data_IF_896444352704
#
_entry.id   IF_896444352704
#
_cell.length_a   1.000
_cell.length_b   1.000
_cell.length_c   1.000
_cell.angle_alpha   90.00
_cell.angle_beta   90.00
_cell.angle_gamma   90.00
#
_symmetry.space_group_name_H-M   'P 1'
#
loop_
_entity.id
_entity.type
_entity.pdbx_description
1 polymer ?
#
# COMPACT_ATOMS: atom_id res chain seq x y z
N UNK A 1 -47.24 -53.28 -6.36
CA UNK A 1 -46.34 -52.92 -5.56
C UNK A 1 -45.27 -52.64 -5.43
N UNK A 2 -44.52 -50.92 -6.42
CA UNK A 2 -43.18 -50.66 -6.43
C UNK A 2 -42.92 -49.37 -5.85
N UNK A 3 -42.90 -48.64 -4.95
CA UNK A 3 -42.42 -47.47 -4.91
C UNK A 3 -41.52 -47.69 -3.21
N UNK A 4 -40.47 -47.11 -3.66
CA UNK A 4 -39.58 -46.72 -2.02
C UNK A 4 -37.89 -47.19 -2.61
N UNK A 5 -37.51 -46.22 -3.64
CA UNK A 5 -35.99 -46.56 -3.40
C UNK A 5 -35.49 -45.04 -4.02
N UNK A 6 -36.04 -43.85 -4.10
CA UNK A 6 -35.43 -43.30 -4.99
C UNK A 6 -35.26 -41.59 -3.72
N UNK A 7 -35.30 -41.71 -2.50
CA UNK A 7 -35.08 -40.89 -1.45
C UNK A 7 -33.81 -40.69 -0.69
N UNK A 8 -33.09 -41.74 -0.59
CA UNK A 8 -31.63 -41.60 0.43
C UNK A 8 -30.48 -41.12 -0.84
N UNK A 9 -30.75 -41.11 -1.65
CA UNK A 9 -29.66 -40.93 -2.98
C UNK A 9 -29.88 -38.71 -2.52
N UNK A 10 -30.79 -38.05 -2.38
CA UNK A 10 -31.24 -36.89 -2.43
C UNK A 10 -30.94 -36.04 -1.26
N UNK A 11 -31.33 -36.86 -0.46
CA UNK A 11 -30.94 -36.22 1.11
C UNK A 11 -29.27 -36.43 1.82
N UNK A 12 -28.53 -36.83 0.84
CA UNK A 12 -27.37 -37.27 1.08
C UNK A 12 -26.60 -36.32 0.43
N UNK A 13 -27.42 -36.10 -0.88
CA UNK A 13 -26.20 -35.13 -1.69
C UNK A 13 -26.63 -33.46 -1.18
N UNK A 14 -27.93 -32.90 -0.55
CA UNK A 14 -28.28 -32.20 -0.29
C UNK A 14 -27.72 -31.51 1.04
N UNK A 15 -27.71 -33.06 2.26
CA UNK A 15 -26.36 -32.79 3.10
C UNK A 15 -25.19 -32.39 2.72
N UNK A 16 -24.43 -32.62 1.57
CA UNK A 16 -23.22 -32.57 1.46
C UNK A 16 -22.98 -30.88 0.62
N UNK A 17 -23.97 -30.47 0.00
CA UNK A 17 -23.82 -29.66 -0.34
C UNK A 17 -24.03 -28.14 0.62
N UNK A 18 -24.50 -28.82 1.61
CA UNK A 18 -25.55 -27.55 2.78
C UNK A 18 -24.14 -27.48 4.05
N UNK A 19 -23.26 -28.88 3.97
CA UNK A 19 -22.22 -28.46 4.73
C UNK A 19 -21.10 -27.63 4.52
N UNK A 20 -20.89 -27.72 3.18
CA UNK A 20 -19.83 -27.02 2.13
C UNK A 20 -20.13 -25.30 1.71
N UNK A 21 -21.15 -25.02 2.44
CA UNK A 21 -22.07 -23.95 2.65
C UNK A 21 -21.50 -22.83 3.69
N UNK A 22 -21.10 -24.34 4.85
CA UNK A 22 -21.43 -22.85 5.99
C UNK A 22 -19.22 -23.11 6.58
N UNK A 23 -18.50 -23.49 5.62
CA UNK A 23 -16.75 -24.30 5.55
C UNK A 23 -16.55 -22.29 5.56
N UNK A 24 -16.04 -21.82 6.70
CA UNK A 24 -15.54 -20.31 6.60
C UNK A 24 -14.37 -20.65 5.68
N UNK A 25 -14.07 -19.82 4.63
CA UNK A 25 -12.68 -20.30 3.62
C UNK A 25 -11.93 -18.77 4.64
N UNK A 26 -11.30 -18.81 5.26
CA UNK A 26 -10.15 -18.46 5.65
C UNK A 26 -9.47 -18.01 4.75
N UNK A 27 -9.95 -16.45 3.91
CA UNK A 27 -9.51 -16.05 2.89
C UNK A 27 -7.96 -15.57 3.82
N UNK A 28 -6.54 -16.04 3.21
CA UNK A 28 -5.74 -15.28 4.37
C UNK A 28 -5.48 -13.83 3.30
N UNK A 29 -5.20 -13.00 4.02
CA UNK A 29 -4.78 -11.42 3.37
C UNK A 29 -2.91 -11.87 3.54
N UNK A 30 -2.88 -11.70 2.09
CA UNK A 30 -1.33 -11.37 1.93
C UNK A 30 -0.45 -10.40 2.00
N UNK A 31 0.22 -10.03 2.66
CA UNK A 31 0.96 -8.52 2.76
C UNK A 31 1.26 -7.73 1.41
N UNK A 32 1.04 -6.81 0.88
CA UNK A 32 1.88 -6.26 -0.50
C UNK A 32 2.25 -4.83 0.31
N UNK A 33 3.54 -5.17 -0.33
CA UNK A 33 4.68 -3.39 -0.18
C UNK A 33 5.02 -3.17 -1.61
N UNK A 34 4.68 -2.18 -1.67
CA UNK A 34 4.99 -1.27 -2.66
C UNK A 34 6.12 -0.52 -2.13
N UNK A 35 7.57 -0.76 -2.82
CA UNK A 35 8.66 0.10 -2.69
C UNK A 35 9.29 1.06 -3.69
N UNK A 36 9.65 2.44 -3.43
CA UNK A 36 10.22 2.88 -4.33
C UNK A 36 11.25 3.95 -3.97
N UNK A 37 12.25 4.33 -5.34
CA UNK A 37 13.83 5.58 -5.22
C UNK A 37 13.52 6.85 -5.52
N UNK A 38 13.89 7.59 -5.55
CA UNK A 38 13.91 8.58 -6.13
C UNK A 38 13.13 9.69 -5.63
N UNK A 39 12.67 9.76 -4.33
CA UNK A 39 11.53 10.69 -3.43
C UNK A 39 12.44 11.58 -3.51
N UNK A 40 12.19 12.82 -3.93
CA UNK A 40 12.36 14.26 -3.53
C UNK A 40 11.19 14.93 -2.64
N UNK A 41 11.82 15.07 -1.46
CA UNK A 41 10.74 16.00 -0.21
C UNK A 41 11.54 17.72 -0.08
N UNK A 42 10.38 18.45 0.39
CA UNK A 42 10.69 19.44 0.56
C UNK A 42 9.40 20.23 1.49
N UNK A 43 10.76 20.39 3.06
CA UNK A 43 9.98 20.89 3.93
C UNK A 43 10.00 22.20 4.48
N UNK A 44 9.44 22.96 4.37
CA UNK A 44 8.98 24.85 4.60
C UNK A 44 9.34 25.35 5.84
N UNK A 45 9.20 24.42 6.81
CA UNK A 45 9.04 24.98 8.45
C UNK A 45 7.67 24.57 8.63
N UNK A 46 6.75 24.06 8.07
CA UNK A 46 5.14 23.92 8.13
C UNK A 46 4.83 22.09 7.76
N UNK A 47 4.95 21.82 6.53
CA UNK A 47 4.49 21.10 5.53
C UNK A 47 6.02 20.80 4.68
N UNK A 48 5.23 18.99 5.22
CA UNK A 48 6.57 18.68 3.92
C UNK A 48 5.64 18.11 2.94
N UNK A 49 6.15 18.36 1.80
CA UNK A 49 5.94 18.44 0.41
C UNK A 49 6.83 17.81 -0.67
N UNK A 50 6.25 16.61 -1.98
CA UNK A 50 7.12 16.50 -3.03
C UNK A 50 7.42 17.79 -3.72
N UNK A 51 8.84 17.76 -4.31
CA UNK A 51 9.08 18.73 -4.93
C UNK A 51 8.74 19.12 -6.32
N UNK A 52 8.18 20.14 -6.54
CA UNK A 52 7.28 20.37 -8.18
C UNK A 52 5.81 19.74 -8.00
N UNK A 53 5.38 19.21 -6.99
CA UNK A 53 4.14 18.40 -6.99
C UNK A 53 4.34 16.87 -7.25
N UNK A 54 4.38 16.82 -8.56
CA UNK A 54 4.71 15.30 -8.87
C UNK A 54 6.06 15.30 -8.82
N UNK A 55 7.22 14.32 -7.54
CA UNK A 55 8.19 14.15 -8.22
C UNK A 55 8.76 12.95 -9.05
N UNK A 56 9.26 12.16 -9.54
CA UNK A 56 9.63 11.40 -10.59
C UNK A 56 10.71 10.35 -10.01
N UNK A 57 10.17 9.11 -9.86
CA UNK A 57 10.58 8.02 -9.27
C UNK A 57 11.52 7.38 -9.88
N UNK A 58 12.33 6.74 -9.74
CA UNK A 58 13.79 6.03 -10.25
C UNK A 58 13.75 4.64 -10.42
N UNK A 59 12.87 3.72 -9.27
CA UNK A 59 12.22 2.47 -9.24
C UNK A 59 10.68 2.21 -8.37
N UNK A 60 9.93 1.64 -8.94
CA UNK A 60 8.85 1.13 -7.84
C UNK A 60 9.19 -0.21 -7.95
N UNK A 61 9.17 -1.28 -6.73
CA UNK A 61 8.91 -2.73 -6.56
C UNK A 61 7.56 -2.59 -5.78
N UNK A 62 6.82 -4.20 -5.99
CA UNK A 62 5.93 -4.48 -5.89
C UNK A 62 6.06 -6.01 -5.24
N UNK A 63 5.99 -5.96 -3.51
CA UNK A 63 6.40 -7.59 -2.71
C UNK A 63 4.92 -8.25 -2.25
N UNK A 64 5.04 -9.27 -2.48
CA UNK A 64 3.57 -9.75 -1.98
C UNK A 64 4.19 -10.78 -1.29
N UNK A 65 4.01 -11.05 0.41
CA UNK A 65 4.64 -11.37 1.35
C UNK A 65 6.09 -11.90 1.09
N UNK A 66 6.97 -10.29 1.22
CA UNK A 66 8.14 -10.54 0.82
C UNK A 66 8.91 -10.92 -0.54
N UNK A 67 7.82 -11.28 -1.17
CA UNK A 67 8.71 -11.90 -2.67
C UNK A 67 8.01 -10.68 -3.61
N UNK A 68 9.07 -10.68 -4.19
CA UNK A 68 9.04 -9.42 -5.48
C UNK A 68 8.15 -10.48 -6.41
N UNK A 69 7.06 -9.52 -6.81
CA UNK A 69 6.27 -9.97 -8.14
C UNK A 69 6.32 -8.77 -9.14
N UNK A 70 6.64 -8.01 -9.36
CA UNK A 70 6.88 -6.35 -10.37
C UNK A 70 7.80 -5.75 -9.76
N UNK A 71 8.85 -4.92 -10.51
CA UNK A 71 9.31 -4.06 -10.59
C UNK A 71 9.55 -3.56 -11.70
N UNK A 72 9.38 -1.98 -11.61
CA UNK A 72 9.51 -0.69 -12.70
C UNK A 72 10.44 0.09 -12.43
N UNK A 73 10.95 0.62 -14.02
CA UNK A 73 12.45 1.25 -13.82
C UNK A 73 12.21 2.49 -14.74
N UNK A 74 12.54 3.54 -14.16
CA UNK A 74 12.75 4.64 -15.17
C UNK A 74 13.95 4.53 -15.85
N UNK A 75 14.05 5.12 -17.07
CA UNK A 75 12.59 5.96 -17.86
C UNK A 75 12.02 5.32 -18.95
N UNK A 76 11.93 3.62 -18.43
CA UNK A 76 12.08 3.11 -19.40
C UNK A 76 10.27 2.32 -19.42
N UNK A 77 9.83 2.56 -17.92
CA UNK A 77 8.48 2.40 -17.43
C UNK A 77 7.65 3.98 -16.76
N UNK A 78 8.01 5.17 -17.45
CA UNK A 78 7.48 6.34 -17.40
C UNK A 78 5.92 6.22 -17.95
N UNK A 79 5.24 6.64 -16.93
CA UNK A 79 5.61 7.52 -15.57
C UNK A 79 5.76 6.82 -14.25
N UNK A 80 6.45 7.42 -14.08
CA UNK A 80 6.91 6.57 -12.18
C UNK A 80 7.00 8.32 -11.04
N UNK A 81 5.95 8.12 -10.97
CA UNK A 81 5.92 9.79 -10.06
C UNK A 81 4.97 9.75 -8.52
N UNK A 82 5.42 10.05 -7.81
CA UNK A 82 5.02 10.49 -6.32
C UNK A 82 4.88 11.39 -5.97
N UNK A 83 3.33 12.16 -5.24
CA UNK A 83 3.17 13.43 -4.68
C UNK A 83 2.93 12.50 -3.56
N UNK A 84 3.53 13.89 -2.25
CA UNK A 84 3.19 13.45 -1.22
C UNK A 84 2.85 15.06 -0.37
N UNK A 85 2.06 14.73 0.68
CA UNK A 85 1.99 16.38 1.31
C UNK A 85 1.38 15.54 2.89
N UNK A 86 2.65 16.31 3.65
CA UNK A 86 1.82 15.96 5.45
C UNK A 86 1.69 17.46 5.86
N UNK A 87 0.41 17.97 6.63
CA UNK A 87 0.92 19.31 7.08
C UNK A 87 1.33 19.28 8.55
N UNK A 88 1.28 21.00 9.26
CA UNK A 88 1.34 20.43 10.43
C UNK A 88 2.53 20.03 11.18
N UNK A 89 3.64 19.92 10.34
CA UNK A 89 5.32 20.00 10.65
C UNK A 89 5.86 20.95 11.28
N UNK A 90 5.44 20.74 12.46
CA UNK A 90 6.18 22.21 13.24
C UNK A 90 7.39 21.99 14.17
N UNK A 91 7.99 23.42 13.88
CA UNK A 91 9.14 22.66 15.74
C UNK A 91 10.10 21.78 15.61
N UNK A 92 10.10 21.14 14.07
CA UNK A 92 11.68 20.37 14.23
C UNK A 92 12.66 20.46 14.81
N UNK A 93 13.46 20.04 15.85
CA UNK A 93 14.09 20.78 16.94
C UNK A 93 15.87 20.75 15.73
N UNK A 94 16.51 21.72 15.71
CA UNK A 94 18.14 21.28 14.90
C UNK A 94 19.02 20.11 15.53
N UNK A 95 18.42 20.23 16.92
CA UNK A 95 19.34 18.89 17.64
C UNK A 95 19.11 17.67 17.28
N UNK A 96 17.90 17.64 16.37
CA UNK A 96 17.29 16.20 16.23
C UNK A 96 15.77 16.31 17.21
N UNK A 97 15.05 15.21 17.30
CA UNK A 97 13.59 14.97 17.69
C UNK A 97 12.71 14.71 16.81
N UNK A 98 11.38 14.10 17.22
CA UNK A 98 10.16 14.14 16.45
C UNK A 98 9.52 14.67 16.85
N UNK A 99 8.04 15.26 15.80
CA UNK A 99 7.43 15.42 15.85
C UNK A 99 5.69 14.88 15.19
N UNK A 100 4.62 14.82 15.70
CA UNK A 100 3.26 14.46 14.75
C UNK A 100 2.67 15.29 14.17
N UNK A 101 2.91 15.00 12.90
CA UNK A 101 1.96 15.87 11.67
C UNK A 101 0.84 15.80 12.19
N UNK A 102 -0.09 17.24 11.44
CA UNK A 102 -1.31 17.19 11.11
C UNK A 102 -1.78 16.15 10.61
N UNK A 103 -3.01 14.96 11.06
CA UNK A 103 -4.04 14.48 9.98
C UNK A 103 -4.56 15.74 8.71
N UNK A 104 -5.17 14.24 7.46
CA UNK A 104 -5.18 15.21 6.13
C UNK A 104 -3.92 14.67 5.42
N UNK A 105 -2.73 14.22 5.72
CA UNK A 105 -1.96 14.38 4.56
C UNK A 105 -2.47 13.62 3.13
N UNK A 106 -1.84 13.25 1.76
CA UNK A 106 -1.98 12.86 1.06
C UNK A 106 -0.99 12.20 0.13
N UNK A 107 -1.10 11.28 -0.23
CA UNK A 107 -0.23 10.70 -0.89
C UNK A 107 -0.47 9.99 -2.46
N UNK A 108 -0.04 10.33 -3.62
CA UNK A 108 -0.46 10.11 -4.74
C UNK A 108 0.84 9.20 -5.48
N UNK A 109 0.36 8.24 -5.86
CA UNK A 109 1.54 7.61 -6.96
C UNK A 109 0.69 7.38 -8.20
N UNK A 110 1.60 7.55 -9.00
CA UNK A 110 1.03 7.84 -10.82
C UNK A 110 2.29 6.40 -11.12
N UNK A 111 1.74 5.50 -12.42
CA UNK A 111 1.90 4.38 -12.34
C UNK A 111 2.20 4.48 -14.14
N UNK A 112 2.66 3.57 -15.11
CA UNK A 112 2.29 3.42 -16.25
C UNK A 112 1.02 2.95 -16.60
N UNK A 113 0.59 3.15 -17.74
CA UNK A 113 -0.62 2.68 -17.90
C UNK A 113 -2.28 2.65 -17.52
N UNK A 114 -2.06 3.95 -16.92
CA UNK A 114 -3.43 5.15 -15.84
C UNK A 114 -2.85 4.42 -14.45
N UNK A 115 -2.22 2.73 -14.02
CA UNK A 115 -1.90 2.13 -12.63
C UNK A 115 -1.71 3.65 -11.85
N UNK A 116 -2.49 3.89 -10.86
CA UNK A 116 -2.25 4.87 -9.68
C UNK A 116 -2.62 4.27 -8.39
N UNK A 117 -2.60 4.97 -7.20
CA UNK A 117 -2.59 5.08 -5.77
C UNK A 117 -2.81 6.33 -5.36
N UNK A 118 -4.00 6.25 -4.57
CA UNK A 118 -4.42 7.96 -3.89
C UNK A 118 -4.62 7.62 -2.34
N UNK A 119 -3.70 7.81 -1.46
CA UNK A 119 -4.26 7.45 0.13
C UNK A 119 -4.73 8.96 0.54
N UNK A 120 -5.08 8.69 1.65
CA UNK A 120 -5.58 9.29 2.69
C UNK A 120 -4.78 9.30 3.98
N UNK A 121 -3.91 10.32 4.37
CA UNK A 121 -2.60 10.09 5.72
C UNK A 121 -3.48 10.74 6.78
N UNK A 122 -3.44 9.76 7.69
CA UNK A 122 -3.70 10.49 8.85
C UNK A 122 -2.14 10.78 9.56
N UNK A 123 -2.64 11.25 11.07
CA UNK A 123 -0.97 11.92 11.54
C UNK A 123 0.22 10.99 11.18
N UNK A 124 1.30 11.75 10.94
CA UNK A 124 2.46 10.81 11.17
C UNK A 124 3.50 11.40 11.92
N UNK A 125 4.19 10.54 12.42
CA UNK A 125 5.43 10.72 13.15
C UNK A 125 6.68 10.67 12.14
N UNK A 126 7.09 12.58 12.29
CA UNK A 126 8.37 12.39 11.10
C UNK A 126 9.06 13.09 12.34
N UNK A 127 10.50 12.36 12.52
CA UNK A 127 11.89 12.16 12.88
C UNK A 127 12.64 12.85 12.26
N UNK A 128 13.25 13.48 12.74
CA UNK A 128 14.32 14.02 12.32
C UNK A 128 15.80 13.76 13.34
N UNK A 129 16.97 13.52 12.92
CA UNK A 129 18.08 13.10 13.37
C UNK A 129 19.14 14.09 12.97
N UNK A 130 20.08 14.97 13.88
CA UNK A 130 21.10 15.59 13.73
C UNK A 130 22.07 14.92 13.78
N UNK A 131 23.51 14.58 12.47
CA UNK A 131 24.39 14.15 12.48
C UNK A 131 25.36 15.34 12.33
N UNK A 132 26.04 15.88 13.48
CA UNK A 132 27.22 17.05 13.17
C UNK A 132 28.25 17.07 12.50
N UNK A 133 28.95 15.73 12.24
CA UNK A 133 29.68 14.98 11.88
C UNK A 133 29.84 14.81 9.93
N UNK A 134 28.35 14.63 9.63
CA UNK A 134 28.21 14.02 8.59
C UNK A 134 27.68 14.41 7.47
N UNK A 135 26.75 15.68 7.93
CA UNK A 135 25.72 16.20 7.08
C UNK A 135 24.40 15.32 6.90
N UNK A 136 24.06 14.72 7.58
CA UNK A 136 23.07 13.87 7.53
C UNK A 136 21.88 13.60 8.17
N UNK A 137 20.99 14.52 7.66
CA UNK A 137 19.63 14.46 8.26
C UNK A 137 18.50 13.93 7.81
N UNK A 138 18.37 12.44 8.50
CA UNK A 138 16.85 11.43 8.08
C UNK A 138 15.73 12.41 8.80
N UNK A 139 14.93 12.66 7.75
CA UNK A 139 13.40 12.80 7.81
C UNK A 139 12.36 11.68 7.35
N UNK A 140 12.08 10.31 8.55
CA UNK A 140 11.03 9.23 8.27
C UNK A 140 10.00 9.96 8.58
N UNK A 141 9.03 10.00 7.44
CA UNK A 141 7.41 10.01 8.01
C UNK A 141 6.80 8.79 7.93
N UNK A 142 6.32 8.17 9.31
CA UNK A 142 5.47 6.97 9.50
C UNK A 142 4.34 7.28 9.73
N UNK A 143 3.16 6.89 8.89
CA UNK A 143 1.54 7.43 8.93
C UNK A 143 0.53 6.07 8.89
N UNK A 144 -0.63 5.96 8.75
CA UNK A 144 -1.72 5.12 8.91
C UNK A 144 -2.37 5.99 8.01
N UNK A 145 -2.94 5.35 6.88
CA UNK A 145 -3.65 5.80 5.57
C UNK A 145 -5.07 4.96 5.25
N UNK A 146 -5.61 5.72 4.42
CA UNK A 146 -6.92 4.93 4.00
C UNK A 146 -6.78 5.43 2.73
N UNK A 147 -7.00 4.12 1.81
CA UNK A 147 -7.30 4.16 0.02
C UNK A 147 -8.66 4.97 -0.50
N UNK A 148 -8.24 6.11 -1.04
CA UNK A 148 -9.32 6.76 -1.86
C UNK A 148 -9.76 6.54 -2.92
N UNK A 149 -8.78 6.31 -3.77
CA UNK A 149 -8.38 5.00 -5.04
C UNK A 149 -7.32 4.92 -5.55
N UNK A 150 -7.58 3.54 -6.41
CA UNK A 150 -6.06 2.55 -6.42
C UNK A 150 -6.17 2.02 -8.17
N UNK A 151 -5.58 2.01 -8.90
CA UNK A 151 -5.93 0.70 -9.97
C UNK A 151 -4.05 0.29 -10.01
N UNK A 152 -4.20 -1.02 -9.51
CA UNK A 152 -2.56 -1.45 -9.45
C UNK A 152 -2.27 -2.37 -10.48
N UNK A 153 -1.18 -2.67 -10.91
CA UNK A 153 -0.69 -3.39 -11.79
C UNK A 153 -0.80 -5.30 -11.20
N UNK A 154 -1.15 -4.87 -9.59
CA UNK A 154 -0.97 -6.01 -8.70
C UNK A 154 -2.55 -5.92 -8.38
N UNK A 155 -2.92 -7.28 -7.21
CA UNK A 155 -3.90 -7.08 -6.54
C UNK A 155 -4.02 -5.74 -5.63
N UNK A 156 -5.33 -5.49 -5.34
CA UNK A 156 -5.25 -3.43 -4.59
C UNK A 156 -4.93 -3.95 -2.85
N UNK A 157 -4.37 -2.77 -2.39
CA UNK A 157 -4.26 -2.54 -0.98
C UNK A 157 -5.81 -2.60 -0.53
N UNK A 158 -6.12 -3.10 0.70
CA UNK A 158 -6.95 -2.97 1.60
C UNK A 158 -6.29 -2.97 3.30
N UNK A 159 -7.22 -2.97 4.08
CA UNK A 159 -7.12 -2.60 5.60
C UNK A 159 -6.36 -1.74 6.45
N UNK A 160 -5.83 -1.96 7.22
CA UNK A 160 -4.78 -0.74 7.57
C UNK A 160 -3.65 -0.88 6.89
N UNK A 161 -3.10 0.78 6.57
CA UNK A 161 -2.08 0.69 5.29
C UNK A 161 -0.99 1.95 5.86
N UNK A 162 0.28 0.79 6.01
CA UNK A 162 1.25 2.03 6.55
C UNK A 162 2.20 2.70 5.53
N UNK A 163 2.45 3.37 5.74
CA UNK A 163 2.83 5.00 4.54
C UNK A 163 4.44 5.24 5.72
N UNK A 164 5.87 4.84 4.73
CA UNK A 164 7.01 5.23 5.35
C UNK A 164 7.98 5.64 4.60
N UNK A 165 9.05 7.01 4.63
CA UNK A 165 10.17 7.06 3.82
C UNK A 165 11.37 7.68 4.86
N UNK A 166 12.22 7.18 4.07
CA UNK A 166 13.97 7.89 4.54
C UNK A 166 14.31 8.56 3.85
N UNK A 167 14.63 9.93 3.95
CA UNK A 167 15.09 10.49 3.14
C UNK A 167 16.47 11.19 3.99
N UNK A 168 17.20 11.41 3.21
CA UNK A 168 18.07 12.54 3.36
C UNK A 168 18.16 13.77 2.74
N UNK A 169 18.65 14.95 3.42
CA UNK A 169 19.00 16.23 3.56
C UNK A 169 20.11 16.92 2.66
N UNK A 170 19.25 16.88 1.24
CA UNK A 170 20.34 17.35 0.18
C UNK A 170 21.53 18.36 0.96
N UNK A 171 22.68 18.92 0.63
CA UNK A 171 24.11 19.45 0.73
C UNK A 171 23.35 20.84 0.67
N UNK A 172 23.44 22.03 1.73
CA UNK A 172 23.31 23.50 1.69
C UNK A 172 22.09 23.83 1.38
N UNK A 173 21.19 22.78 1.57
CA UNK A 173 19.61 23.47 1.78
C UNK A 173 19.03 23.47 3.09
N UNK A 174 19.16 23.13 4.21
CA UNK A 174 19.49 23.18 5.69
C UNK A 174 18.62 24.62 5.55
N UNK A 175 17.87 24.98 6.42
CA UNK A 175 17.56 26.24 6.86
C UNK A 175 17.20 26.38 8.52
N UNK A 176 17.68 27.12 9.33
CA UNK A 176 17.27 27.15 10.75
C UNK A 176 17.45 28.46 11.13
N UNK A 177 16.66 28.79 12.30
CA UNK A 177 16.38 30.18 12.86
C UNK A 177 16.92 29.87 14.49
N UNK A 178 18.12 29.13 14.53
CA UNK A 178 18.83 28.61 15.38
C UNK A 178 18.65 27.96 16.76
N UNK A 179 17.17 27.42 16.74
CA UNK A 179 16.44 27.16 17.30
C UNK A 179 15.38 25.36 16.76
N UNK A 180 14.76 25.97 16.07
CA UNK A 180 14.32 24.92 14.77
C UNK A 180 14.37 25.29 13.65
N UNK A 181 14.53 23.79 12.66
CA UNK A 181 14.60 23.52 11.58
C UNK A 181 13.35 24.78 10.68
N UNK A 182 13.80 25.38 9.73
CA UNK A 182 12.60 26.25 9.15
C UNK A 182 12.54 25.72 7.73
N UNK A 183 13.34 24.87 6.96
CA UNK A 183 13.07 23.95 5.81
C UNK A 183 14.84 23.65 4.96
N UNK A 184 14.29 22.75 4.33
CA UNK A 184 14.71 21.67 3.63
C UNK A 184 14.62 21.23 2.31
N UNK A 185 15.80 20.67 1.35
CA UNK A 185 15.63 19.87 0.35
C UNK A 185 15.99 18.47 0.22
N UNK A 186 15.32 17.23 0.99
CA UNK A 186 15.83 15.87 0.93
C UNK A 186 15.32 14.92 -0.08
N UNK A 187 16.03 13.95 -0.39
CA UNK A 187 16.24 13.02 -1.09
C UNK A 187 16.52 11.13 -0.75
N UNK A 188 15.61 10.31 -1.03
CA UNK A 188 15.63 8.70 -0.67
C UNK A 188 14.84 7.99 -1.25
N UNK A 189 14.08 7.04 -0.41
CA UNK A 189 13.26 6.11 -0.75
C UNK A 189 11.86 5.61 0.36
N UNK A 190 10.68 5.11 0.10
CA UNK A 190 10.09 5.11 0.56
C UNK A 190 9.10 3.49 0.20
N UNK A 191 7.89 3.88 1.20
CA UNK A 191 7.16 2.17 1.22
C UNK A 191 5.98 2.42 2.18
N UNK A 192 5.01 1.54 1.29
CA UNK A 192 3.73 1.47 1.59
C UNK A 192 3.66 -0.22 1.73
N UNK A 193 2.85 -0.36 3.19
CA UNK A 193 2.52 -1.81 3.16
C UNK A 193 1.15 -1.63 3.43
N UNK A 194 0.40 -2.66 3.79
CA UNK A 194 -1.14 -3.00 3.85
C UNK A 194 -1.55 -4.62 3.31
N UNK A 195 -2.89 -4.76 3.96
CA UNK A 195 -3.01 -6.22 3.50
C UNK A 195 -3.67 -6.43 2.10
N UNK A 196 -3.03 -7.02 1.39
CA UNK A 196 -3.77 -7.21 -0.77
C UNK A 196 -5.23 -7.43 -0.12
N UNK A 197 -6.00 -7.10 -0.93
CA UNK A 197 -7.22 -7.50 -1.21
C UNK A 197 -7.53 -9.30 -1.45
N UNK A 198 -8.38 -10.25 -0.54
CA UNK A 198 -7.94 -11.48 -0.73
C UNK A 198 -8.45 -12.05 -2.51
N UNK A 199 -8.09 -12.75 -3.08
CA UNK A 199 -8.43 -13.21 -4.39
C UNK A 199 -9.99 -13.63 -3.78
N UNK A 200 -11.00 -13.43 -4.26
CA UNK A 200 -12.19 -14.37 -4.14
C UNK A 200 -12.46 -16.10 -4.23
N UNK A 201 -11.53 -16.50 -3.25
CA UNK A 201 -11.81 -17.56 -3.35
C UNK A 201 -12.59 -19.34 -3.54
N UNK A 202 -13.48 -18.08 -2.83
CA UNK A 202 -15.27 -18.25 -3.13
C UNK A 202 -15.60 -18.20 -4.44
N UNK A 203 -15.50 -17.05 -5.63
CA UNK A 203 -15.28 -17.61 -6.48
C UNK A 203 -15.16 -18.37 -7.49
N UNK A 204 -14.17 -19.17 -7.42
CA UNK A 204 -12.78 -20.35 -8.27
C UNK A 204 -13.53 -21.51 -7.56
N UNK A 205 -14.14 -21.58 -6.33
CA UNK A 205 -14.41 -23.21 -5.98
C UNK A 205 -16.10 -22.82 -5.71
N UNK A 206 -17.03 -21.69 -6.24
CA UNK A 206 -18.44 -21.81 -6.60
C UNK A 206 -18.16 -22.35 -8.18
N UNK A 207 -17.56 -22.01 -9.18
CA UNK A 207 -17.31 -22.08 -10.49
C UNK A 207 -16.93 -23.42 -10.89
N UNK A 208 -15.96 -24.29 -9.60
CA UNK A 208 -15.60 -25.51 -9.63
C UNK A 208 -16.91 -26.62 -9.57
N UNK A 209 -17.15 -26.04 -8.08
CA UNK A 209 -18.62 -26.62 -7.53
C UNK A 209 -20.30 -26.51 -8.48
N UNK A 210 -20.50 -25.30 -9.82
CA UNK A 210 -21.03 -25.94 -10.36
C UNK A 210 -20.85 -26.66 -11.45
N UNK A 211 -19.36 -26.91 -12.39
CA UNK A 211 -19.33 -27.83 -13.11
C UNK A 211 -19.08 -29.17 -12.71
N UNK A 212 -19.06 -29.46 -11.23
CA UNK A 212 -19.24 -30.40 -10.86
C UNK A 212 -20.60 -31.50 -10.63
N UNK A 213 -21.72 -30.27 -10.63
CA UNK A 213 -23.64 -30.15 -10.61
C UNK A 213 -23.28 -30.67 -11.88
N UNK A 214 -23.04 -29.92 -12.97
CA UNK A 214 -23.38 -29.88 -14.30
C UNK A 214 -23.04 -31.19 -15.02
N UNK A 215 -21.70 -31.57 -14.57
CA UNK A 215 -21.17 -32.93 -15.30
C UNK A 215 -22.44 -34.22 -14.49
N UNK A 216 -22.38 -33.59 -13.27
CA UNK A 216 -23.62 -34.96 -12.53
C UNK A 216 -24.68 -35.23 -13.38
N UNK A 217 -25.68 -34.12 -13.89
CA UNK A 217 -26.67 -34.00 -14.41
C UNK A 217 -26.15 -34.84 -15.74
N UNK A 218 -25.30 -34.83 -16.40
CA UNK A 218 -25.18 -34.79 -17.67
C UNK A 218 -24.77 -36.62 -17.91
N UNK A 219 -24.36 -37.39 -16.88
CA UNK A 219 -24.29 -38.59 -16.57
C UNK A 219 -25.78 -39.47 -16.51
N UNK A 220 -26.28 -39.07 -16.20
CA UNK A 220 -27.48 -39.33 -15.71
C UNK A 220 -28.88 -39.03 -16.34
N UNK A 221 -28.97 -39.02 -17.71
CA UNK A 221 -28.97 -38.66 -18.81
C UNK A 221 -28.89 -40.10 -19.90
#
# INVERSE_FOLDING_TARGET
MMATTMTRGFLAFLAVVFTFLFLPMVASAETLAIQYTGLDVHYDGSTITTVGGFDLLQSVDFAVDEINVLSLDAPGDSPLAVAITLPGVTSLPVLGGSVISAAGGTLNLQLPGGDYLDLQLDEAEVVYVALDSLKLYFALGAGSADVLGQSLPVLGLAGDIAVSFSTQVKTNTLTTDGVFVTGFVSAGTGEIKGTQIPEPAGAAMLLSGLLVCLAGVRRRG
#
